data_IF_749426123458
#
_entry.id   IF_749426123458
#
_cell.length_a   1.000
_cell.length_b   1.000
_cell.length_c   1.000
_cell.angle_alpha   90.00
_cell.angle_beta   90.00
_cell.angle_gamma   90.00
#
_symmetry.space_group_name_H-M   'P 1'
#
loop_
_entity.id
_entity.type
_entity.pdbx_description
1 polymer ?
#
# COMPACT_ATOMS: atom_id res chain seq x y z
N UNK A 1 -16.41 -7.60 -8.07
CA UNK A 1 -15.45 -7.45 -8.74
C UNK A 1 -15.60 -7.66 -9.80
N UNK A 2 -15.99 -7.12 -11.31
CA UNK A 2 -15.45 -7.28 -12.78
C UNK A 2 -14.32 -7.11 -13.44
N UNK A 3 -13.55 -6.16 -13.00
CA UNK A 3 -12.16 -5.45 -13.62
C UNK A 3 -11.42 -5.88 -12.72
N UNK A 4 -9.86 -6.49 -12.45
CA UNK A 4 -8.67 -6.17 -12.26
C UNK A 4 -8.07 -4.78 -12.69
N UNK A 5 -7.32 -3.86 -11.91
CA UNK A 5 -6.71 -2.94 -12.01
C UNK A 5 -5.38 -2.54 -12.10
N UNK A 6 -4.74 -2.03 -12.51
CA UNK A 6 -3.23 -1.43 -12.93
C UNK A 6 -2.99 0.02 -13.11
N UNK A 7 -2.18 0.53 -12.36
CA UNK A 7 -1.51 1.86 -12.27
C UNK A 7 -0.16 1.40 -12.78
N UNK A 8 0.54 2.09 -13.53
CA UNK A 8 2.04 2.09 -13.76
C UNK A 8 2.20 3.45 -14.26
N UNK A 9 3.66 3.20 -13.67
CA UNK A 9 4.87 4.32 -14.08
C UNK A 9 5.93 3.79 -14.78
N UNK A 10 5.93 2.45 -14.61
CA UNK A 10 7.19 1.72 -15.68
C UNK A 10 6.68 2.16 -17.85
N UNK A 11 7.85 2.06 -18.28
CA UNK A 11 7.80 1.91 -19.70
C UNK A 11 6.43 1.17 -19.93
N UNK A 12 6.07 0.92 -20.98
CA UNK A 12 5.10 -0.07 -21.73
C UNK A 12 5.80 -0.23 -22.83
N UNK A 13 6.23 -1.43 -23.26
CA UNK A 13 6.56 -1.99 -24.61
C UNK A 13 5.62 -3.34 -25.32
N UNK A 14 6.27 -3.56 -26.67
CA UNK A 14 5.20 -4.41 -27.38
C UNK A 14 4.67 -5.84 -26.54
N UNK A 15 6.00 -6.41 -25.22
CA UNK A 15 5.70 -7.13 -24.53
C UNK A 15 5.71 -7.03 -22.97
N UNK A 16 5.38 -5.89 -22.81
CA UNK A 16 4.63 -5.48 -21.40
C UNK A 16 5.37 -4.41 -20.91
N UNK A 17 5.33 -4.04 -19.57
CA UNK A 17 5.66 -2.99 -19.05
C UNK A 17 7.20 -3.64 -18.36
N UNK A 18 7.85 -2.67 -18.79
CA UNK A 18 9.30 -2.88 -18.89
C UNK A 18 9.99 -2.15 -17.49
N UNK A 19 11.31 -1.77 -17.70
CA UNK A 19 11.65 -1.70 -16.11
C UNK A 19 12.93 -0.15 -15.99
N UNK A 20 11.69 0.47 -17.31
CA UNK A 20 12.34 2.10 -17.30
C UNK A 20 11.34 2.78 -16.76
N UNK A 21 11.95 4.07 -15.80
CA UNK A 21 10.67 4.66 -15.53
C UNK A 21 10.19 5.56 -16.35
N UNK A 22 8.87 6.47 -16.32
CA UNK A 22 8.34 7.10 -16.89
C UNK A 22 7.55 8.49 -16.23
N UNK A 23 7.49 9.49 -16.31
CA UNK A 23 6.99 10.53 -15.42
C UNK A 23 5.56 10.63 -15.45
N UNK A 24 5.06 9.73 -15.95
CA UNK A 24 3.49 9.89 -16.17
C UNK A 24 3.14 8.55 -15.95
N UNK A 25 1.43 8.15 -15.30
CA UNK A 25 1.13 7.68 -14.82
C UNK A 25 0.27 6.82 -15.86
N UNK A 26 -0.02 5.31 -16.41
CA UNK A 26 -0.44 4.76 -17.28
C UNK A 26 -1.62 3.63 -16.53
N UNK A 27 -3.15 3.66 -17.32
CA UNK A 27 -3.93 3.12 -16.75
C UNK A 27 -4.82 1.36 -17.90
N UNK A 28 -4.69 0.87 -16.57
CA UNK A 28 -4.96 -0.85 -17.64
C UNK A 28 -6.03 -1.52 -16.61
N UNK A 29 -7.07 -1.93 -17.48
CA UNK A 29 -8.00 -3.12 -16.84
C UNK A 29 -7.69 -4.31 -17.17
N UNK A 30 -7.82 -5.72 -16.70
CA UNK A 30 -8.53 -6.84 -17.02
C UNK A 30 -9.54 -7.41 -16.41
N UNK A 31 -10.01 -8.59 -17.26
CA UNK A 31 -11.40 -8.84 -16.60
C UNK A 31 -11.10 -10.22 -15.93
N UNK A 32 -11.60 -10.35 -14.62
CA UNK A 32 -11.56 -11.06 -13.68
C UNK A 32 -11.72 -12.46 -14.21
N UNK A 33 -10.41 -13.64 -13.67
CA UNK A 33 -11.26 -14.65 -14.47
C UNK A 33 -10.02 -14.63 -15.66
N UNK A 34 -9.30 -14.00 -16.14
CA UNK A 34 -8.12 -14.15 -17.22
C UNK A 34 -6.75 -14.42 -16.10
N UNK A 35 -5.58 -14.67 -16.90
CA UNK A 35 -4.35 -14.68 -16.24
C UNK A 35 -4.04 -13.52 -16.32
N UNK A 36 -3.65 -12.70 -15.19
CA UNK A 36 -3.21 -11.62 -14.89
C UNK A 36 -1.56 -11.73 -15.05
N UNK A 37 -0.97 -12.79 -15.10
CA UNK A 37 0.36 -12.41 -15.21
C UNK A 37 0.65 -12.21 -16.77
N UNK A 38 -0.44 -12.72 -17.47
CA UNK A 38 -0.26 -12.22 -19.05
C UNK A 38 -0.65 -10.89 -19.61
N UNK A 39 0.22 -9.90 -20.08
CA UNK A 39 0.21 -8.67 -20.15
C UNK A 39 -1.33 -8.66 -21.58
N UNK A 40 -1.32 -9.60 -22.36
CA UNK A 40 -2.15 -9.75 -23.24
C UNK A 40 -3.40 -9.65 -22.85
N UNK A 41 -4.00 -9.86 -21.23
CA UNK A 41 -5.20 -9.68 -20.83
C UNK A 41 -5.15 -8.09 -20.27
N UNK A 42 -4.36 -7.52 -20.55
CA UNK A 42 -4.89 -5.94 -19.95
C UNK A 42 -4.73 -4.84 -21.17
N UNK A 43 -5.77 -4.15 -20.73
CA UNK A 43 -5.89 -3.29 -21.88
C UNK A 43 -5.60 -1.81 -21.41
N UNK A 44 -5.25 -1.06 -22.08
CA UNK A 44 -5.12 0.52 -21.58
C UNK A 44 -6.45 1.40 -22.04
N UNK A 45 -6.41 2.05 -20.76
CA UNK A 45 -7.51 2.76 -20.72
C UNK A 45 -7.05 4.16 -20.50
N UNK A 46 -8.18 5.21 -20.32
CA UNK A 46 -7.60 6.68 -20.07
C UNK A 46 -8.07 6.35 -18.14
N UNK A 47 -7.14 7.83 -18.22
CA UNK A 47 -7.44 7.42 -16.33
C UNK A 47 -8.70 8.11 -15.74
N UNK A 48 -9.75 8.58 -17.22
CA UNK A 48 -11.04 9.31 -16.28
C UNK A 48 -11.78 7.67 -16.73
N UNK A 49 -11.78 6.72 -17.62
CA UNK A 49 -12.81 5.79 -17.89
C UNK A 49 -12.15 5.20 -16.45
N UNK A 50 -10.32 4.81 -16.54
CA UNK A 50 -10.15 4.21 -15.07
C UNK A 50 -10.56 4.60 -13.53
N UNK A 51 -10.97 5.74 -13.81
CA UNK A 51 -11.91 6.77 -12.21
C UNK A 51 -13.31 5.91 -12.73
N UNK A 52 -13.89 5.89 -13.12
CA UNK A 52 -15.31 5.60 -13.75
C UNK A 52 -16.00 4.37 -13.75
N UNK A 53 -14.79 3.62 -13.82
CA UNK A 53 -14.60 1.92 -13.36
C UNK A 53 -14.56 1.60 -12.14
N UNK A 54 -13.65 2.46 -11.52
CA UNK A 54 -13.48 2.13 -9.84
C UNK A 54 -14.68 2.72 -9.51
N UNK A 55 -15.36 3.92 -9.72
CA UNK A 55 -16.99 4.58 -9.03
C UNK A 55 -17.53 3.63 -9.59
N UNK A 56 -17.73 2.68 -10.37
CA UNK A 56 -18.75 1.89 -10.84
C UNK A 56 -18.61 0.64 -9.71
N UNK A 57 -17.50 -0.08 -9.25
CA UNK A 57 -17.15 -0.97 -8.65
C UNK A 57 -17.81 -0.78 -7.02
N UNK A 58 -17.55 0.77 -6.55
CA UNK A 58 -17.12 1.21 -5.35
C UNK A 58 -18.73 1.64 -5.05
N UNK A 59 -19.72 1.97 -6.20
CA UNK A 59 -21.07 2.13 -5.78
C UNK A 59 -22.23 0.92 -5.50
N UNK A 60 -21.08 -0.35 -5.47
CA UNK A 60 -21.57 -1.61 -5.28
C UNK A 60 -21.72 -2.04 -3.56
N UNK A 61 -20.56 -0.94 -3.18
CA UNK A 61 -20.61 -1.14 -1.68
C UNK A 61 -21.88 -0.69 -0.98
N UNK A 62 -21.84 -1.66 0.44
CA UNK A 62 -22.67 -1.47 1.48
C UNK A 62 -22.88 -0.14 2.27
N UNK A 63 -24.18 0.60 2.09
CA UNK A 63 -24.02 1.81 3.17
C UNK A 63 -23.85 0.68 4.65
N UNK A 64 -23.15 1.33 5.73
CA UNK A 64 -22.91 0.55 7.13
C UNK A 64 -23.41 1.53 7.57
N UNK A 65 -23.67 1.41 9.19
CA UNK A 65 -23.84 2.25 10.32
C UNK A 65 -22.14 2.46 10.97
N UNK A 66 -21.98 3.72 11.61
CA UNK A 66 -20.64 3.30 11.95
C UNK A 66 -20.26 2.44 12.99
N UNK A 67 -21.29 1.39 13.75
CA UNK A 67 -20.92 0.54 14.05
C UNK A 67 -20.62 -0.38 13.67
N UNK A 68 -20.84 -0.99 12.76
CA UNK A 68 -20.17 -1.86 11.68
C UNK A 68 -19.29 -1.23 10.72
N UNK A 69 -18.05 -0.46 11.07
CA UNK A 69 -16.64 -0.41 10.60
C UNK A 69 -15.90 -1.34 10.15
N UNK A 70 -16.02 -2.28 10.52
CA UNK A 70 -15.53 -3.80 10.48
C UNK A 70 -15.82 -4.70 8.71
N UNK A 71 -17.36 -4.44 8.51
CA UNK A 71 -17.62 -4.85 7.27
C UNK A 71 -17.88 -3.56 6.44
N UNK A 72 -17.25 -2.28 6.60
CA UNK A 72 -16.74 -1.46 5.31
C UNK A 72 -15.80 -1.90 4.16
N UNK A 73 -16.11 -1.92 3.33
CA UNK A 73 -15.33 -2.10 1.70
C UNK A 73 -14.34 -1.27 1.51
N UNK A 74 -13.38 -1.62 1.15
CA UNK A 74 -11.35 -1.25 1.02
C UNK A 74 -12.21 -0.99 -0.75
N UNK A 75 -11.20 0.44 -0.91
CA UNK A 75 -10.27 0.48 -1.94
C UNK A 75 -8.91 0.14 -1.54
N UNK A 76 -8.49 -0.39 -1.99
CA UNK A 76 -7.30 -1.11 -1.40
C UNK A 76 -6.33 -1.08 -2.36
N UNK A 77 -4.48 -0.78 -2.31
CA UNK A 77 -3.61 -0.03 -3.37
C UNK A 77 -2.69 -1.54 -3.05
N UNK A 78 -1.91 -2.03 -3.48
CA UNK A 78 -1.13 -2.93 -3.73
C UNK A 78 0.53 -2.11 -4.74
N UNK A 79 1.23 -2.15 -3.37
CA UNK A 79 2.59 -1.83 -3.84
C UNK A 79 3.86 -2.83 -3.97
N UNK A 80 3.89 -3.49 -4.78
CA UNK A 80 4.95 -4.53 -4.85
C UNK A 80 6.51 -4.01 -4.57
N UNK A 81 7.38 -4.90 -3.75
CA UNK A 81 8.44 -4.80 -3.16
C UNK A 81 9.52 -4.49 -4.77
N UNK A 82 11.19 -4.48 -4.71
CA UNK A 82 12.18 -4.88 -5.10
C UNK A 82 12.59 -6.05 -6.26
N UNK A 83 13.25 -5.90 -6.88
CA UNK A 83 13.86 -7.19 -7.53
C UNK A 83 12.46 -8.14 -7.78
N UNK A 84 11.15 -7.52 -8.32
CA UNK A 84 9.80 -8.47 -9.29
C UNK A 84 10.16 -7.84 -10.48
N UNK A 85 10.03 -8.80 -11.33
CA UNK A 85 9.49 -8.49 -12.59
C UNK A 85 7.64 -8.06 -12.43
N UNK A 86 7.29 -7.49 -13.52
CA UNK A 86 6.09 -6.88 -13.90
C UNK A 86 5.08 -8.06 -13.75
N UNK A 87 5.65 -9.78 -14.10
CA UNK A 87 4.95 -11.12 -13.94
C UNK A 87 5.02 -11.26 -12.40
N UNK A 88 5.96 -11.31 -11.77
CA UNK A 88 5.77 -11.75 -10.35
C UNK A 88 5.00 -11.16 -9.63
N UNK A 89 4.66 -9.54 -9.40
CA UNK A 89 4.03 -8.54 -9.26
C UNK A 89 2.90 -8.50 -9.33
N UNK A 90 2.24 -8.90 -10.69
CA UNK A 90 0.52 -9.29 -11.28
C UNK A 90 0.36 -10.73 -10.36
N UNK A 91 1.36 -12.02 -10.19
CA UNK A 91 0.97 -12.96 -9.85
C UNK A 91 0.73 -12.82 -8.62
N UNK A 92 1.36 -12.18 -7.59
CA UNK A 92 1.05 -11.84 -6.32
C UNK A 92 -0.29 -11.08 -6.24
N UNK A 93 -0.29 -10.07 -7.35
CA UNK A 93 -1.44 -9.08 -7.02
C UNK A 93 -2.91 -10.03 -6.99
N UNK A 94 -2.19 -11.13 -8.74
CA UNK A 94 -3.89 -11.96 -8.27
C UNK A 94 -3.62 -13.06 -7.16
N UNK A 95 -3.27 -13.65 -6.68
CA UNK A 95 -3.07 -14.28 -5.58
C UNK A 95 -4.24 -13.63 -4.54
N UNK A 96 -3.53 -12.20 -3.85
CA UNK A 96 -4.21 -11.17 -3.32
C UNK A 96 -5.61 -11.03 -3.51
N UNK A 97 -5.77 -11.00 -5.01
CA UNK A 97 -7.12 -10.83 -5.15
C UNK A 97 -8.12 -12.29 -4.78
N UNK A 98 -7.43 -13.39 -5.25
CA UNK A 98 -8.33 -14.20 -4.48
C UNK A 98 -8.57 -14.68 -3.29
N UNK A 99 -7.48 -14.64 -2.33
CA UNK A 99 -7.57 -14.38 -1.08
C UNK A 99 -8.06 -13.98 -0.19
N UNK A 100 -7.85 -12.26 -0.92
CA UNK A 100 -8.64 -11.55 0.53
C UNK A 100 -10.09 -10.46 -0.48
N UNK A 101 -9.91 -10.90 -1.77
CA UNK A 101 -10.61 -9.76 -2.58
C UNK A 101 -11.52 -10.34 -3.48
N UNK A 102 -12.29 -11.63 -3.20
CA UNK A 102 -12.89 -12.56 -3.38
C UNK A 102 -13.85 -13.39 -2.67
N UNK A 103 -14.74 -14.04 -3.31
CA UNK A 103 -15.68 -14.86 -2.19
C UNK A 103 -16.95 -14.31 -1.70
N UNK A 104 -17.14 -15.05 -0.32
CA UNK A 104 -18.49 -14.35 -0.04
C UNK A 104 -18.21 -12.92 1.27
N UNK A 105 -17.17 -12.77 1.26
CA UNK A 105 -16.87 -11.66 1.95
C UNK A 105 -15.71 -11.01 2.20
N UNK A 106 -15.64 -10.07 0.58
CA UNK A 106 -14.76 -9.54 -0.14
C UNK A 106 -14.06 -8.43 0.73
N UNK A 107 -12.71 -8.11 0.49
CA UNK A 107 -12.22 -6.92 1.61
C UNK A 107 -12.30 -5.81 0.59
N UNK A 108 -12.90 -6.09 -0.62
CA UNK A 108 -13.58 -4.22 -1.80
C UNK A 108 -13.02 -4.98 -2.96
N UNK A 109 -12.33 -3.31 -3.37
CA UNK A 109 -11.63 -3.44 -4.59
C UNK A 109 -9.99 -3.65 -4.48
N UNK A 110 -8.87 -4.52 -5.09
CA UNK A 110 -7.57 -4.44 -4.99
C UNK A 110 -7.23 -3.23 -6.37
N UNK A 111 -6.05 -2.81 -6.37
CA UNK A 111 -5.40 -2.05 -7.49
C UNK A 111 -3.74 -2.36 -7.67
N UNK A 112 -3.23 -2.88 -8.13
CA UNK A 112 -1.74 -2.94 -8.25
C UNK A 112 -1.20 -1.82 -9.08
N UNK A 113 -0.69 -1.00 -8.57
CA UNK A 113 0.18 -0.19 -8.17
C UNK A 113 2.16 -0.44 -8.68
N UNK A 114 2.37 -0.05 -10.19
CA UNK A 114 3.53 -0.92 -10.46
C UNK A 114 5.03 0.36 -10.63
N UNK A 115 6.11 0.19 -10.20
CA UNK A 115 7.23 0.95 -10.47
C UNK A 115 7.88 0.14 -10.79
N UNK A 116 9.19 0.57 -11.69
CA UNK A 116 10.22 0.01 -11.95
C UNK A 116 11.24 -0.59 -10.68
N UNK A 117 10.95 -1.62 -10.81
CA UNK A 117 11.74 -2.10 -9.81
C UNK A 117 12.88 -3.54 -10.04
N UNK A 118 13.26 -3.84 -11.14
CA UNK A 118 13.91 -4.94 -11.68
C UNK A 118 15.37 -4.64 -11.97
N UNK A 119 16.01 -3.90 -11.03
CA UNK A 119 17.57 -3.35 -10.88
C UNK A 119 18.18 -4.93 -10.14
N UNK A 120 19.34 -4.93 -10.26
CA UNK A 120 20.24 -5.92 -9.95
C UNK A 120 20.55 -5.50 -8.65
N UNK A 121 20.93 -7.09 -7.79
CA UNK A 121 21.51 -6.39 -6.02
C UNK A 121 22.91 -5.77 -6.52
N UNK A 122 23.69 -5.64 -7.55
CA UNK A 122 24.68 -4.12 -7.44
C UNK A 122 23.95 -2.82 -7.72
N UNK A 123 22.71 -2.51 -8.01
CA UNK A 123 21.88 -1.48 -8.39
C UNK A 123 20.98 -0.90 -7.60
N UNK A 124 21.07 -1.45 -5.85
CA UNK A 124 19.96 -0.93 -4.99
C UNK A 124 20.36 0.70 -4.92
N UNK A 125 21.32 1.44 -4.58
CA UNK A 125 21.30 2.93 -4.48
C UNK A 125 20.65 3.64 -5.45
N UNK A 126 21.21 3.07 -6.85
CA UNK A 126 20.47 4.05 -7.91
C UNK A 126 18.82 3.47 -8.00
N UNK A 127 17.98 2.23 -7.83
CA UNK A 127 17.14 1.62 -7.82
C UNK A 127 15.70 2.59 -6.04
N UNK A 128 17.03 3.33 -5.08
CA UNK A 128 16.25 4.38 -4.35
C UNK A 128 15.82 5.36 -4.97
N UNK A 129 17.06 5.91 -6.18
CA UNK A 129 16.78 7.40 -6.89
C UNK A 129 15.15 7.09 -8.04
N UNK A 130 15.27 5.83 -8.39
CA UNK A 130 14.06 5.49 -9.50
C UNK A 130 13.19 5.12 -8.34
N UNK A 131 12.87 4.81 -7.07
CA UNK A 131 11.90 4.63 -6.33
C UNK A 131 11.72 6.09 -5.74
N UNK A 132 12.45 7.03 -5.43
CA UNK A 132 12.17 8.59 -5.44
C UNK A 132 11.88 9.28 -6.51
N UNK A 133 11.97 9.11 -7.52
CA UNK A 133 11.71 9.84 -8.57
C UNK A 133 10.13 9.75 -9.36
N UNK A 134 9.93 7.95 -8.65
CA UNK A 134 8.79 7.24 -9.09
C UNK A 134 7.75 7.75 -8.37
N UNK A 135 7.89 7.57 -7.03
CA UNK A 135 7.27 8.58 -5.68
C UNK A 135 6.72 9.62 -5.87
N UNK A 136 7.05 10.45 -6.56
CA UNK A 136 6.64 11.83 -7.26
C UNK A 136 5.74 11.58 -8.17
N UNK A 137 6.00 10.82 -9.09
CA UNK A 137 4.59 10.47 -10.17
C UNK A 137 3.30 9.52 -9.15
N UNK A 138 3.75 9.02 -8.63
CA UNK A 138 2.72 8.43 -7.32
C UNK A 138 1.81 9.15 -6.78
N UNK A 139 2.73 10.33 -6.54
CA UNK A 139 2.18 11.35 -5.34
C UNK A 139 0.85 11.94 -5.94
N UNK A 140 1.17 12.03 -7.30
CA UNK A 140 -0.16 12.33 -8.38
C UNK A 140 -1.60 11.55 -7.71
N UNK A 141 -1.80 10.30 -7.95
CA UNK A 141 -2.46 9.44 -7.42
C UNK A 141 -3.05 9.82 -5.79
N UNK A 142 -2.29 10.11 -4.81
CA UNK A 142 -2.47 10.30 -3.37
C UNK A 142 -3.38 11.56 -3.20
N UNK A 143 -2.63 12.59 -4.61
CA UNK A 143 -3.24 13.91 -3.99
C UNK A 143 -4.79 14.00 -4.82
N UNK A 144 -5.28 12.89 -5.74
CA UNK A 144 -6.59 12.58 -7.00
C UNK A 144 -7.37 12.28 -5.54
N UNK A 145 -6.99 10.94 -5.29
CA UNK A 145 -7.23 10.26 -3.82
C UNK A 145 -7.94 11.42 -2.97
N UNK A 146 -6.99 12.10 -2.19
CA UNK A 146 -7.75 13.10 -1.06
C UNK A 146 -8.66 14.12 -1.95
N UNK A 147 -8.41 14.88 -3.09
CA UNK A 147 -9.42 15.87 -3.47
C UNK A 147 -10.72 15.03 -3.72
N UNK A 148 -10.78 13.50 -3.98
CA UNK A 148 -11.83 12.97 -4.10
C UNK A 148 -12.74 12.59 -3.02
N UNK A 149 -11.77 12.42 -1.90
CA UNK A 149 -12.51 12.06 -0.41
C UNK A 149 -13.11 13.23 0.15
N UNK A 150 -12.25 14.57 -0.19
CA UNK A 150 -12.85 15.72 0.45
C UNK A 150 -13.80 16.05 -0.11
N UNK A 151 -14.03 16.28 -1.71
CA UNK A 151 -15.27 16.75 -2.31
C UNK A 151 -16.35 15.69 -2.21
N UNK A 152 -16.27 14.52 -1.69
CA UNK A 152 -17.80 13.56 -1.22
C UNK A 152 -18.14 14.26 0.02
N UNK A 153 -17.08 14.35 0.95
CA UNK A 153 -17.17 14.55 2.50
C UNK A 153 -17.83 16.31 2.56
N UNK A 154 -17.39 17.29 1.46
CA UNK A 154 -18.13 18.53 1.42
C UNK A 154 -19.55 18.46 0.61
N UNK A 155 -19.30 17.58 -0.08
CA UNK A 155 -21.20 17.09 -0.63
C UNK A 155 -22.10 16.81 0.41
N UNK A 156 -21.45 15.73 1.09
CA UNK A 156 -22.31 14.98 2.03
C UNK A 156 -22.98 16.32 3.31
N UNK A 157 -21.85 17.09 3.71
CA UNK A 157 -22.06 18.02 4.43
C UNK A 157 -23.14 19.26 3.67
N UNK A 158 -23.01 19.57 2.73
CA UNK A 158 -23.86 20.67 2.16
C UNK A 158 -24.83 20.36 1.66
N UNK A 159 -25.46 18.86 1.33
CA UNK A 159 -26.44 18.47 1.40
C UNK A 159 -27.16 17.72 2.49
N UNK A 160 -26.40 17.74 3.93
CA UNK A 160 -26.51 17.22 5.19
C UNK A 160 -27.31 15.69 4.58
N UNK A 161 -26.76 14.67 3.47
CA UNK A 161 -26.69 13.13 3.60
C UNK A 161 -25.59 12.63 3.47
N UNK A 162 -25.64 11.86 4.61
CA UNK A 162 -24.37 10.63 4.83
C UNK A 162 -24.28 9.68 3.27
N UNK A 163 -25.29 9.56 2.50
CA UNK A 163 -25.29 8.84 1.74
C UNK A 163 -24.00 8.91 0.59
N UNK A 164 -23.85 10.95 0.44
CA UNK A 164 -22.62 11.18 -0.24
C UNK A 164 -21.15 11.02 0.48
N UNK A 165 -21.17 10.41 0.88
CA UNK A 165 -19.25 9.91 1.59
C UNK A 165 -19.61 9.36 0.52
N UNK A 166 -17.99 9.31 0.59
CA UNK A 166 -16.74 7.98 0.05
C UNK A 166 -17.64 6.56 1.00
N UNK A 167 -17.99 5.59 0.17
CA UNK A 167 -18.39 4.38 0.34
C UNK A 167 -17.44 2.97 0.53
N UNK A 168 -16.33 3.57 0.36
CA UNK A 168 -14.94 2.89 0.67
C UNK A 168 -13.70 3.45 1.10
N UNK A 169 -13.27 2.40 2.17
CA UNK A 169 -11.90 2.86 3.07
C UNK A 169 -11.26 3.13 1.58
N UNK A 170 -10.31 4.13 2.17
CA UNK A 170 -8.85 3.84 1.30
C UNK A 170 -8.09 3.18 2.00
N UNK A 171 -7.28 1.98 1.31
CA UNK A 171 -6.13 1.19 2.34
C UNK A 171 -5.39 0.85 1.25
N UNK A 172 -3.52 0.26 1.91
CA UNK A 172 -3.05 0.33 1.18
C UNK A 172 -2.04 -0.91 2.08
N UNK A 173 -1.69 -1.91 0.77
CA UNK A 173 -0.43 -2.89 1.23
C UNK A 173 0.68 -2.54 0.23
N UNK A 174 1.67 -2.09 1.22
CA UNK A 174 3.11 -1.88 0.55
C UNK A 174 4.10 -3.10 1.26
N UNK A 175 5.02 -3.57 0.25
CA UNK A 175 5.95 -4.84 0.28
C UNK A 175 6.99 -4.13 0.26
N UNK A 176 8.24 -4.49 1.07
CA UNK A 176 9.43 -4.58 0.75
C UNK A 176 10.22 -2.74 0.55
N UNK A 177 10.81 -2.54 -0.37
CA UNK A 177 10.99 -1.29 -1.13
C UNK A 177 9.94 -0.48 -1.19
N UNK A 178 8.95 -1.26 -1.70
CA UNK A 178 7.69 -0.34 -1.81
C UNK A 178 6.75 0.36 -0.91
N UNK A 179 7.26 0.26 0.66
CA UNK A 179 7.52 0.99 1.39
C UNK A 179 8.18 2.07 1.58
N UNK A 180 9.20 2.27 0.94
CA UNK A 180 9.99 3.54 0.71
C UNK A 180 9.52 3.99 -0.27
N UNK A 181 9.05 3.54 -1.59
CA UNK A 181 8.61 4.33 -2.32
C UNK A 181 6.97 4.78 -1.97
N UNK A 182 6.10 4.33 -1.02
CA UNK A 182 5.15 4.47 -0.50
C UNK A 182 5.17 5.93 0.26
N UNK A 183 6.64 5.77 1.51
CA UNK A 183 7.09 6.92 2.43
C UNK A 183 7.44 8.06 1.43
N UNK A 184 8.10 7.81 0.31
CA UNK A 184 8.56 9.18 -0.39
C UNK A 184 6.95 10.02 -0.78
N UNK A 185 6.50 8.66 -1.50
CA UNK A 185 4.93 9.32 -2.24
C UNK A 185 4.21 10.15 -0.84
N UNK A 186 4.14 9.91 0.33
CA UNK A 186 3.37 10.24 1.12
C UNK A 186 3.83 11.53 1.44
N UNK A 187 5.12 11.77 1.60
CA UNK A 187 5.82 12.97 2.24
C UNK A 187 5.68 14.05 0.87
N UNK A 188 5.79 13.45 0.18
CA UNK A 188 4.90 13.99 -1.63
C UNK A 188 4.02 15.03 -1.59
N UNK A 189 2.97 14.01 -1.43
CA UNK A 189 1.42 14.13 -1.21
C UNK A 189 1.30 15.01 0.03
N UNK A 190 1.58 14.87 1.31
CA UNK A 190 1.51 15.86 2.28
C UNK A 190 1.95 16.85 1.89
N UNK A 191 3.09 17.46 1.44
CA UNK A 191 3.69 19.08 1.12
C UNK A 191 2.98 19.41 0.10
N UNK A 192 2.41 18.81 -1.22
CA UNK A 192 1.56 19.69 -2.14
C UNK A 192 0.21 19.72 -1.47
N UNK A 193 -0.40 19.04 -0.79
CA UNK A 193 -1.24 19.27 0.26
C UNK A 193 -1.11 20.56 1.23
N UNK A 194 -0.77 21.38 1.20
CA UNK A 194 0.19 21.64 2.80
C UNK A 194 -0.26 21.17 4.31
N UNK A 195 0.34 20.27 4.29
CA UNK A 195 -0.21 19.44 5.26
C UNK A 195 -1.02 19.25 5.64
N UNK A 196 -2.52 18.43 5.14
CA UNK A 196 -3.84 18.37 5.71
C UNK A 196 -3.90 17.39 6.79
N UNK A 197 -4.21 18.31 7.57
CA UNK A 197 -4.72 17.86 9.37
C UNK A 197 -6.07 16.92 9.30
N UNK A 198 -7.01 17.58 8.34
CA UNK A 198 -8.49 17.15 8.85
C UNK A 198 -8.79 16.29 8.43
N UNK A 199 -8.26 15.90 7.34
CA UNK A 199 -8.69 14.10 6.31
C UNK A 199 -7.75 13.29 6.05
N UNK A 200 -8.43 12.17 6.79
CA UNK A 200 -7.76 11.39 6.92
C UNK A 200 -7.95 10.56 5.38
N UNK A 201 -6.61 10.59 4.43
CA UNK A 201 -6.37 9.46 3.46
C UNK A 201 -6.36 8.24 3.12
N UNK A 202 -5.86 7.80 4.28
CA UNK A 202 -5.37 6.33 4.38
C UNK A 202 -5.83 5.96 5.47
N UNK A 203 -6.45 4.69 5.72
CA UNK A 203 -7.55 4.03 6.74
C UNK A 203 -6.82 3.41 7.32
N UNK A 204 -5.93 2.58 6.37
CA UNK A 204 -4.84 1.31 6.79
C UNK A 204 -3.94 1.26 5.95
N UNK A 205 -2.66 1.45 6.27
CA UNK A 205 -1.23 1.32 5.69
C UNK A 205 -0.83 -0.23 6.54
N UNK A 206 -0.38 -1.16 5.36
CA UNK A 206 0.40 -2.67 6.13
C UNK A 206 1.58 -2.28 5.44
N UNK A 207 2.81 -2.10 6.14
CA UNK A 207 3.95 -2.03 5.54
C UNK A 207 4.81 -3.39 5.90
N UNK A 208 3.95 -4.64 4.77
CA UNK A 208 4.87 -5.55 4.85
C UNK A 208 6.11 -5.75 4.88
N UNK A 209 7.18 -6.12 5.35
CA UNK A 209 8.47 -6.09 5.00
C UNK A 209 9.29 -5.21 4.84
N UNK A 210 8.78 -4.18 5.57
CA UNK A 210 9.01 -2.49 5.77
C UNK A 210 10.67 -2.58 5.14
N UNK A 211 11.22 -2.38 3.75
CA UNK A 211 12.83 -1.96 4.10
C UNK A 211 12.81 -0.20 3.78
N UNK A 212 12.23 -0.03 5.12
CA UNK A 212 12.55 1.54 5.96
C UNK A 212 13.08 1.43 7.35
N UNK A 213 13.71 2.39 7.22
CA UNK A 213 14.60 3.07 8.97
C UNK A 213 13.58 2.91 9.92
N UNK A 214 13.76 2.23 10.66
CA UNK A 214 12.74 1.83 12.37
C UNK A 214 12.58 2.85 12.74
N UNK A 215 13.35 3.87 12.57
CA UNK A 215 13.21 5.01 13.58
C UNK A 215 11.97 5.74 12.68
N UNK A 216 11.92 5.82 11.78
CA UNK A 216 10.68 6.81 10.67
C UNK A 216 10.01 7.25 11.68
N UNK A 217 9.13 6.85 12.69
CA UNK A 217 7.74 7.61 12.87
C UNK A 217 8.21 7.77 14.37
N UNK A 218 9.79 7.91 14.85
CA UNK A 218 9.80 8.75 16.60
C UNK A 218 9.60 10.19 15.72
N UNK A 219 8.83 10.75 17.43
CA UNK A 219 8.49 12.09 17.15
C UNK A 219 9.86 12.94 17.49
N UNK A 220 11.19 12.79 17.91
CA UNK A 220 11.87 13.68 18.40
C UNK A 220 12.45 13.84 16.77
N UNK A 221 11.36 13.53 15.79
CA UNK A 221 12.30 13.86 14.13
C UNK A 221 11.35 14.99 14.22
N UNK A 222 12.29 16.04 12.66
CA UNK A 222 11.50 17.30 12.19
C UNK A 222 10.15 17.10 11.86
N UNK A 223 9.22 18.22 12.15
CA UNK A 223 7.79 17.86 11.68
C UNK A 223 7.92 17.75 10.63
N UNK A 224 8.59 18.20 9.62
CA UNK A 224 8.73 17.83 8.04
C UNK A 224 9.42 16.89 7.91
N UNK A 225 9.68 15.62 8.47
CA UNK A 225 10.18 14.66 8.49
C UNK A 225 9.08 13.66 7.66
N UNK A 226 9.35 12.47 7.41
CA UNK A 226 8.77 11.78 5.95
C UNK A 226 7.60 10.82 7.17
N UNK A 227 7.87 10.36 8.08
CA UNK A 227 7.21 9.57 9.09
C UNK A 227 6.60 10.41 9.75
N UNK A 228 6.48 11.94 10.41
CA UNK A 228 5.78 12.77 10.57
C UNK A 228 4.40 12.92 9.35
N UNK A 229 4.97 13.17 8.14
CA UNK A 229 3.80 13.41 6.99
C UNK A 229 3.07 12.16 6.54
N UNK A 230 3.63 10.93 6.78
CA UNK A 230 2.95 9.93 6.33
C UNK A 230 2.11 9.62 7.87
N UNK A 231 1.93 9.76 8.87
CA UNK A 231 1.16 9.39 10.02
C UNK A 231 0.14 10.80 9.85
N UNK A 232 0.57 11.97 9.37
CA UNK A 232 -0.85 13.00 9.42
C UNK A 232 -1.80 12.21 8.41
N UNK A 233 -1.62 11.42 7.22
CA UNK A 233 -2.15 10.80 6.21
C UNK A 233 -3.07 9.98 6.25
N UNK A 234 -2.41 9.47 7.43
CA UNK A 234 -2.79 8.20 7.50
C UNK A 234 -3.74 7.99 8.79
N UNK A 235 -4.67 7.38 9.25
CA UNK A 235 -5.52 6.61 10.30
C UNK A 235 -4.80 6.04 11.53
N UNK A 236 -3.97 4.50 10.79
CA UNK A 236 -3.68 3.76 10.49
C UNK A 236 -1.89 3.18 10.45
N UNK A 237 -0.65 2.69 10.49
CA UNK A 237 0.00 2.42 10.07
C UNK A 237 0.57 1.07 10.86
N UNK A 238 0.46 -0.11 10.35
CA UNK A 238 0.74 -1.48 11.13
C UNK A 238 2.01 -1.92 10.19
N UNK A 239 2.91 -2.35 10.65
CA UNK A 239 4.19 -2.87 10.21
C UNK A 239 4.76 -3.89 10.66
N UNK A 240 4.23 -5.16 10.05
CA UNK A 240 4.57 -6.44 10.51
C UNK A 240 5.92 -6.83 10.34
N UNK A 241 6.62 -7.39 11.00
CA UNK A 241 8.31 -7.75 11.12
C UNK A 241 8.74 -9.17 11.49
N UNK A 242 9.73 -9.63 11.13
CA UNK A 242 10.62 -10.41 11.56
C UNK A 242 11.99 -10.25 11.50
N UNK A 243 12.76 -10.66 12.75
CA UNK A 243 13.78 -10.86 12.65
C UNK A 243 14.77 -11.88 12.05
N UNK A 244 13.86 -12.74 11.50
CA UNK A 244 14.22 -13.70 10.01
C UNK A 244 14.43 -13.53 9.32
N UNK A 245 13.79 -12.22 9.12
CA UNK A 245 14.27 -11.98 7.24
C UNK A 245 15.78 -11.16 7.03
N UNK A 246 15.88 -12.44 6.20
CA UNK A 246 17.67 -12.33 6.09
C UNK A 246 18.01 -10.96 4.91
N UNK A 247 16.75 -10.92 4.11
CA UNK A 247 16.96 -9.67 2.76
C UNK A 247 16.72 -8.31 3.14
N UNK A 248 16.23 -8.23 4.29
CA UNK A 248 16.12 -7.06 4.96
C UNK A 248 17.35 -6.44 6.31
N UNK A 249 18.29 -8.23 6.70
CA UNK A 249 19.34 -8.57 7.12
C UNK A 249 20.40 -7.72 6.51
N UNK A 250 20.32 -8.04 4.90
CA UNK A 250 21.88 -7.45 3.98
C UNK A 250 21.36 -5.92 3.81
N UNK A 251 19.68 -5.74 3.70
CA UNK A 251 20.08 -4.39 3.24
C UNK A 251 19.92 -3.10 4.10
N UNK A 252 19.88 -3.65 5.62
CA UNK A 252 20.13 -2.95 6.71
C UNK A 252 21.95 -2.08 6.37
N UNK A 253 23.01 -3.40 5.59
CA UNK A 253 23.90 -2.71 5.80
C UNK A 253 24.44 -1.92 4.72
N UNK A 254 23.90 -1.19 3.76
CA UNK A 254 24.00 -1.10 2.41
C UNK A 254 23.77 0.61 2.70
N UNK A 255 23.81 1.68 3.45
CA UNK A 255 23.09 2.99 3.64
C UNK A 255 23.65 3.85 4.49
N UNK A 256 22.74 3.17 5.99
CA UNK A 256 23.01 3.93 7.52
C UNK A 256 24.12 3.02 8.21
N UNK A 257 25.25 3.04 8.32
CA UNK A 257 25.89 2.48 9.07
C UNK A 257 25.48 2.09 10.78
N UNK A 258 24.31 1.35 11.10
CA UNK A 258 24.02 1.27 12.34
C UNK A 258 22.58 0.57 12.61
N UNK A 259 21.42 1.84 11.61
CA UNK A 259 19.87 2.09 11.60
C UNK A 259 19.12 0.35 10.73
N UNK A 260 18.20 -0.09 11.91
CA UNK A 260 17.86 -1.39 11.27
C UNK A 260 16.68 -1.29 10.63
N UNK A 261 16.13 -2.33 9.84
CA UNK A 261 15.00 -1.83 8.92
C UNK A 261 14.01 -2.45 9.75
N UNK A 262 12.66 -1.60 9.09
CA UNK A 262 11.61 -1.58 10.20
C UNK A 262 11.07 -2.97 10.27
N UNK A 263 10.74 -3.72 8.83
CA UNK A 263 10.11 -4.90 8.80
C UNK A 263 11.14 -6.07 9.06
N UNK A 264 12.09 -5.82 9.94
CA UNK A 264 13.35 -7.17 10.77
C UNK A 264 13.31 -6.79 11.98
N UNK A 265 13.27 -5.83 12.04
CA UNK A 265 13.07 -5.45 13.72
C UNK A 265 12.59 -4.52 14.95
N UNK A 266 11.19 -4.66 14.17
CA UNK A 266 10.11 -3.36 14.37
C UNK A 266 10.61 -2.23 14.60
N UNK A 267 9.62 -1.60 15.14
CA UNK A 267 9.85 0.48 16.01
C UNK A 267 11.13 0.15 16.69
N UNK A 268 11.89 1.45 16.54
CA UNK A 268 12.63 1.68 17.38
C UNK A 268 13.05 1.78 18.90
N UNK A 269 11.42 2.09 19.06
CA UNK A 269 11.14 2.65 20.25
C UNK A 269 9.56 2.11 20.19
N UNK A 270 9.01 1.61 21.79
CA UNK A 270 7.86 1.44 21.52
C UNK A 270 7.46 2.50 22.91
N UNK A 271 7.70 3.49 23.68
CA UNK A 271 7.31 4.65 23.89
C UNK A 271 6.32 5.45 23.35
N UNK A 272 4.78 5.18 24.32
CA UNK A 272 3.85 6.13 23.41
C UNK A 272 4.15 7.44 23.34
N UNK A 273 4.57 7.84 24.23
CA UNK A 273 5.57 9.13 24.08
C UNK A 273 6.26 9.58 23.07
N UNK A 274 7.45 8.65 22.27
CA UNK A 274 8.28 8.78 21.48
C UNK A 274 7.62 8.75 20.00
N UNK A 275 6.71 7.29 20.21
CA UNK A 275 5.84 7.16 18.59
C UNK A 275 4.99 7.95 18.68
N UNK A 276 4.62 7.90 16.85
CA UNK A 276 3.16 8.29 16.58
C UNK A 276 2.34 7.08 17.59
N UNK A 277 0.75 7.57 17.71
CA UNK A 277 0.21 7.09 18.40
C UNK A 277 -1.20 6.15 17.62
N UNK A 278 -0.45 6.69 16.27
CA UNK A 278 -1.47 5.33 15.21
C UNK A 278 -0.57 4.72 14.08
N UNK A 279 0.97 4.58 14.80
CA UNK A 279 1.73 3.63 14.55
C UNK A 279 2.15 1.89 15.22
N UNK A 280 1.88 0.78 14.96
CA UNK A 280 2.45 0.30 14.86
C UNK A 280 2.99 -1.33 14.67
N UNK A 281 3.35 -2.10 15.48
CA UNK A 281 4.56 -3.36 14.90
C UNK A 281 3.96 -4.47 15.49
N UNK A 282 4.28 -5.28 14.61
CA UNK A 282 4.25 -7.26 15.23
C UNK A 282 4.93 -8.14 14.61
N UNK A 283 5.10 -8.62 15.95
CA UNK A 283 6.37 -9.81 15.44
C UNK A 283 5.30 -10.54 14.92
N UNK A 284 5.98 -10.83 13.35
CA UNK A 284 5.11 -12.49 12.64
C UNK A 284 5.62 -13.16 12.69
N UNK A 285 6.96 -13.48 13.28
CA UNK A 285 7.72 -14.74 12.86
C UNK A 285 6.76 -15.99 13.15
N UNK A 286 6.53 -16.45 14.21
CA UNK A 286 5.93 -16.96 14.23
C UNK A 286 4.57 -17.68 12.98
N UNK A 287 3.56 -16.20 12.83
CA UNK A 287 3.21 -16.69 11.88
C UNK A 287 3.43 -16.96 10.46
N UNK A 288 4.11 -16.47 9.71
CA UNK A 288 5.18 -16.99 8.99
C UNK A 288 5.62 -18.22 8.91
N UNK A 289 6.28 -18.98 9.63
CA UNK A 289 7.32 -20.11 10.22
C UNK A 289 7.29 -21.43 8.93
N UNK A 290 6.15 -21.33 8.50
CA UNK A 290 6.02 -22.22 7.07
C UNK A 290 6.24 -21.81 5.69
N UNK A 291 6.55 -20.09 6.05
CA UNK A 291 6.58 -19.50 4.15
C UNK A 291 8.35 -20.24 4.03
N UNK A 292 8.14 -20.35 1.99
CA UNK A 292 9.66 -19.96 1.40
C UNK A 292 10.25 -18.86 1.83
N UNK A 293 9.76 -18.31 1.89
CA UNK A 293 10.66 -16.55 2.23
C UNK A 293 9.70 -15.94 3.24
N UNK A 294 10.86 -15.44 4.72
CA UNK A 294 10.21 -14.84 5.44
C UNK A 294 9.94 -13.32 4.67
N UNK A 295 10.43 -12.61 4.01
CA UNK A 295 10.23 -11.88 2.99
C UNK A 295 9.15 -11.31 2.40
N UNK A 296 8.35 -12.35 2.14
CA UNK A 296 6.97 -12.73 1.44
C UNK A 296 5.90 -13.55 2.55
N UNK A 297 6.71 -13.64 3.91
CA UNK A 297 5.91 -14.91 4.11
C UNK A 297 4.22 -14.64 4.92
N UNK A 298 3.59 -13.35 5.08
CA UNK A 298 2.75 -12.88 5.45
C UNK A 298 2.32 -13.37 4.18
N UNK A 299 2.16 -12.93 3.09
CA UNK A 299 1.80 -13.42 1.61
C UNK A 299 1.53 -14.97 1.21
N UNK A 300 2.07 -15.63 1.90
CA UNK A 300 2.36 -17.54 1.52
C UNK A 300 1.54 -18.10 2.73
N UNK A 301 1.52 -17.65 3.98
CA UNK A 301 0.96 -18.31 5.09
C UNK A 301 -0.55 -18.22 5.17
N UNK A 302 -1.24 -19.09 5.49
CA UNK A 302 -2.95 -18.85 6.11
C UNK A 302 -2.97 -17.85 7.27
N UNK A 303 -2.24 -18.27 8.47
CA UNK A 303 -2.11 -17.09 9.49
C UNK A 303 -1.85 -15.75 8.88
N UNK A 304 -0.77 -15.73 8.12
CA UNK A 304 -0.52 -14.40 7.84
C UNK A 304 -1.17 -14.06 7.00
N UNK A 305 -2.14 -14.79 6.15
CA UNK A 305 -2.84 -14.12 5.44
C UNK A 305 -4.26 -13.52 6.18
N UNK A 306 -4.54 -14.38 6.84
CA UNK A 306 -5.68 -13.86 8.02
C UNK A 306 -5.13 -12.27 8.87
N UNK A 307 -3.90 -12.48 8.97
CA UNK A 307 -3.40 -11.02 9.82
C UNK A 307 -3.52 -9.97 9.02
N UNK A 308 -3.21 -10.66 7.90
CA UNK A 308 -3.20 -8.78 6.62
C UNK A 308 -4.73 -8.89 6.58
N UNK A 309 -5.97 -9.22 6.25
CA UNK A 309 -7.38 -9.29 6.84
C UNK A 309 -7.46 -8.32 7.63
N UNK A 310 -7.20 -9.22 8.94
CA UNK A 310 -7.82 -8.49 9.88
C UNK A 310 -7.61 -7.00 10.54
N UNK A 311 -6.08 -6.81 10.14
CA UNK A 311 -5.52 -5.78 10.11
C UNK A 311 -6.37 -4.42 9.16
N UNK A 312 -6.25 -4.93 7.92
CA UNK A 312 -7.37 -4.14 7.15
C UNK A 312 -8.66 -4.00 7.60
N UNK A 313 -9.34 -5.06 8.04
CA UNK A 313 -10.42 -4.65 9.39
C UNK A 313 -10.42 -3.73 9.75
N UNK A 314 -9.40 -3.56 10.58
CA UNK A 314 -9.12 -2.90 12.14
C UNK A 314 -9.36 -3.72 13.08
N UNK A 315 -9.71 -5.06 13.20
CA UNK A 315 -10.29 -5.71 13.90
C UNK A 315 -9.17 -6.69 14.95
N UNK A 316 -7.49 -6.46 14.60
CA UNK A 316 -6.62 -7.62 14.85
C UNK A 316 -5.97 -7.37 15.81
N UNK A 317 -6.33 -6.15 16.73
CA UNK A 317 -6.38 -5.77 18.10
C UNK A 317 -7.39 -6.97 18.89
N UNK A 318 -8.35 -7.35 18.81
CA UNK A 318 -9.14 -8.88 19.55
C UNK A 318 -8.53 -10.21 19.21
N UNK A 319 -7.60 -10.04 18.33
CA UNK A 319 -6.79 -11.09 17.83
C UNK A 319 -5.93 -11.68 18.21
N UNK A 320 -4.46 -10.57 17.95
CA UNK A 320 -3.11 -10.46 18.59
C UNK A 320 -3.11 -10.43 19.97
N UNK A 321 -2.96 -11.72 20.83
CA UNK A 321 -2.46 -11.79 22.35
C UNK A 321 -0.90 -12.11 22.74
#
# INVERSE_FOLDING_TARGET
MKNAFLITNRNVTSTGPGDSLVKTLTYHIAPIGKDLSDWASWTKITGADFRDQLMTETAAFPILNAENNEAERHLSLFIHGYNNSWTEAARRYQQLIKDLYSGQDPLGVLVLVSWPSNGSVAGYLPDREDARDGAATLAELFVKLHDHVRSMQLLAVKTNDPSKLCRAKISVIAHSMGNYVMQKALAVTSKRLNNPSLITLIHQLVMVAADVDNDLFQRDQPEGSDGNLMANLCYRITAPYSGLDNVLGASAGLKHFGTRRLGRSGLADHDPKKVHDNVWDHDVSDLIRGAKHYHSGLFETKEGLQLLERVLRGVDRKHIN
#
